data_IF_209202571164
#
_entry.id   IF_209202571164
#
_cell.length_a   1.000
_cell.length_b   1.000
_cell.length_c   1.000
_cell.angle_alpha   90.00
_cell.angle_beta   90.00
_cell.angle_gamma   90.00
#
_symmetry.space_group_name_H-M   'P 1'
#
loop_
_entity.id
_entity.type
_entity.pdbx_description
1 polymer ?
#
# COMPACT_ATOMS: atom_id res chain seq x y z
N UNK A 1 7.28 -10.27 13.45
CA UNK A 1 7.12 -10.83 14.28
C UNK A 1 7.33 -9.92 15.70
N UNK A 2 6.57 -9.25 16.31
CA UNK A 2 6.94 -7.60 17.71
C UNK A 2 7.94 -8.32 18.31
N UNK A 3 8.98 -8.55 19.03
CA UNK A 3 9.62 -8.49 20.32
C UNK A 3 8.39 -8.81 21.40
N UNK A 4 7.43 -8.06 21.62
CA UNK A 4 6.37 -8.12 22.40
C UNK A 4 5.63 -9.04 22.08
N UNK A 5 5.02 -9.83 21.14
CA UNK A 5 4.59 -10.98 20.91
C UNK A 5 4.88 -11.87 21.62
N UNK A 6 6.19 -11.97 21.62
CA UNK A 6 7.15 -13.78 22.17
C UNK A 6 6.70 -13.14 23.91
N UNK A 7 6.66 -11.64 24.46
CA UNK A 7 7.27 -11.62 25.83
C UNK A 7 5.86 -12.15 26.40
N UNK A 8 4.71 -11.83 25.76
CA UNK A 8 3.10 -12.29 26.19
C UNK A 8 2.89 -13.84 26.21
N UNK A 9 3.36 -14.75 24.78
CA UNK A 9 3.53 -15.33 25.34
C UNK A 9 4.15 -16.24 25.81
N UNK A 10 5.74 -15.69 26.30
CA UNK A 10 6.07 -16.02 27.22
C UNK A 10 5.91 -16.54 29.01
N UNK A 11 5.52 -15.18 29.28
CA UNK A 11 5.38 -14.73 30.21
C UNK A 11 3.80 -15.19 31.10
N UNK A 12 2.88 -16.09 30.18
CA UNK A 12 1.29 -16.75 30.65
C UNK A 12 0.82 -15.61 31.21
N UNK A 13 0.76 -14.38 31.05
CA UNK A 13 -0.44 -13.60 31.41
C UNK A 13 -1.45 -13.56 30.77
N UNK A 14 -2.80 -13.42 31.29
CA UNK A 14 -4.15 -13.59 30.65
C UNK A 14 -4.40 -12.49 30.40
N UNK A 15 -3.79 -12.41 28.47
CA UNK A 15 -4.30 -11.34 27.46
C UNK A 15 -5.56 -11.09 27.96
N UNK A 16 -6.20 -9.88 27.90
CA UNK A 16 -7.41 -8.96 27.73
C UNK A 16 -7.63 -9.26 26.92
N UNK A 17 -9.26 -9.86 26.13
CA UNK A 17 -9.27 -10.12 24.80
C UNK A 17 -9.25 -8.62 24.08
N UNK A 18 -9.56 -7.76 24.22
CA UNK A 18 -9.31 -6.12 23.91
C UNK A 18 -7.76 -6.15 23.36
N UNK A 19 -6.99 -6.53 24.27
CA UNK A 19 -5.32 -6.27 23.89
C UNK A 19 -5.32 -7.93 22.90
N UNK A 20 -5.96 -8.97 23.20
CA UNK A 20 -5.80 -10.26 21.96
C UNK A 20 -5.89 -9.54 20.82
N UNK A 21 -6.95 -8.71 20.47
CA UNK A 21 -7.64 -7.78 19.61
C UNK A 21 -6.96 -6.85 18.38
N UNK A 22 -6.02 -6.25 19.68
CA UNK A 22 -5.17 -5.09 19.32
C UNK A 22 -4.06 -5.60 18.35
N UNK A 23 -3.19 -6.75 18.79
CA UNK A 23 -2.27 -7.65 18.66
C UNK A 23 -2.99 -8.43 17.45
N UNK A 24 -3.64 -8.81 17.10
CA UNK A 24 -4.20 -9.93 16.42
C UNK A 24 -4.24 -8.92 14.93
N UNK A 25 -5.18 -7.66 15.05
CA UNK A 25 -4.94 -6.64 14.45
C UNK A 25 -3.62 -5.98 13.57
N UNK A 26 -2.75 -5.91 14.83
CA UNK A 26 -1.12 -5.70 14.02
C UNK A 26 -0.87 -6.42 12.88
N UNK A 27 -0.84 -8.08 13.64
CA UNK A 27 -0.14 -9.02 12.70
C UNK A 27 -1.26 -8.49 11.45
N UNK A 28 -2.49 -8.56 11.16
CA UNK A 28 -3.24 -8.30 9.75
C UNK A 28 -2.65 -7.26 9.09
N UNK A 29 -2.52 -6.19 9.74
CA UNK A 29 -2.02 -5.07 8.74
C UNK A 29 -0.76 -5.60 8.02
N UNK A 30 0.33 -5.92 9.07
CA UNK A 30 1.80 -6.08 8.92
C UNK A 30 1.92 -7.17 7.91
N UNK A 31 1.13 -8.57 8.03
CA UNK A 31 1.40 -8.96 6.83
C UNK A 31 0.16 -9.19 5.80
N UNK A 32 -0.44 -7.70 5.82
CA UNK A 32 -1.53 -7.90 4.71
C UNK A 32 -2.67 -8.73 4.66
N UNK A 33 -3.10 -9.25 5.72
CA UNK A 33 -3.96 -10.37 5.66
C UNK A 33 -3.75 -11.28 5.37
N UNK A 34 -2.56 -11.98 6.35
CA UNK A 34 -1.55 -13.05 5.93
C UNK A 34 -1.47 -13.41 4.73
N UNK A 35 -1.41 -12.77 4.00
CA UNK A 35 -0.78 -12.40 2.18
C UNK A 35 0.77 -12.78 2.19
N UNK A 36 1.64 -11.61 2.98
CA UNK A 36 3.06 -11.21 2.90
C UNK A 36 3.43 -11.63 4.32
N UNK A 37 4.94 -11.81 4.47
CA UNK A 37 5.81 -11.63 5.93
C UNK A 37 5.44 -12.33 6.95
N UNK A 38 4.93 -13.83 6.35
CA UNK A 38 4.17 -14.54 7.11
C UNK A 38 4.80 -15.88 7.58
N UNK A 39 5.03 -16.51 8.17
CA UNK A 39 6.04 -17.84 8.99
C UNK A 39 4.97 -18.54 9.71
N UNK A 40 5.35 -19.93 10.14
CA UNK A 40 4.71 -20.99 11.25
C UNK A 40 4.15 -20.03 12.07
N UNK A 41 5.34 -19.47 13.11
CA UNK A 41 5.13 -18.27 14.12
C UNK A 41 4.06 -17.46 14.17
N UNK A 42 3.69 -16.95 12.87
CA UNK A 42 2.90 -15.76 12.71
C UNK A 42 1.56 -16.72 12.98
N UNK A 43 1.41 -17.52 12.52
CA UNK A 43 -0.28 -18.58 12.71
C UNK A 43 -0.62 -19.04 13.65
N UNK A 44 1.41 -19.44 14.44
CA UNK A 44 0.46 -20.14 15.60
C UNK A 44 0.23 -18.68 16.79
N UNK A 45 0.80 -17.54 16.80
CA UNK A 45 0.33 -16.28 17.23
C UNK A 45 -0.62 -15.98 17.24
N UNK A 46 -1.09 -15.60 15.68
CA UNK A 46 -2.31 -15.85 15.63
C UNK A 46 -3.80 -16.69 16.49
N UNK A 47 -3.73 -17.74 15.93
CA UNK A 47 -4.05 -19.10 17.48
C UNK A 47 -4.42 -18.90 18.50
N UNK A 48 -3.00 -17.91 19.31
CA UNK A 48 -2.68 -17.99 20.31
C UNK A 48 -4.13 -16.92 20.85
N UNK A 49 -3.84 -15.45 19.67
CA UNK A 49 -4.85 -14.66 20.05
C UNK A 49 -6.29 -14.76 20.20
N UNK A 50 -6.06 -15.63 18.79
CA UNK A 50 -7.74 -15.85 19.04
C UNK A 50 -8.62 -16.64 19.97
N UNK A 51 -7.19 -17.49 20.59
CA UNK A 51 -7.83 -18.31 22.34
C UNK A 51 -8.02 -17.50 23.26
N UNK A 52 -7.34 -15.91 23.29
CA UNK A 52 -7.22 -15.10 23.99
C UNK A 52 -8.55 -14.33 24.17
N UNK A 53 -9.20 -14.71 23.02
CA UNK A 53 -10.31 -13.38 23.11
C UNK A 53 -11.06 -12.82 21.91
N UNK A 54 -9.69 -12.78 20.90
CA UNK A 54 -9.66 -11.72 19.75
C UNK A 54 -10.68 -12.51 18.80
N UNK A 55 -11.30 -11.74 18.08
CA UNK A 55 -12.41 -11.99 17.63
C UNK A 55 -11.95 -11.14 16.37
N UNK A 56 -11.76 -11.82 14.89
CA UNK A 56 -11.21 -11.50 13.89
C UNK A 56 -12.56 -10.90 13.14
N UNK A 57 -13.68 -11.03 13.40
CA UNK A 57 -14.88 -10.20 12.71
C UNK A 57 -14.43 -8.18 13.06
N UNK A 58 -14.32 -8.59 14.67
CA UNK A 58 -14.34 -7.26 15.29
C UNK A 58 -12.64 -6.42 14.65
N UNK A 59 -11.85 -7.27 14.14
CA UNK A 59 -10.56 -6.86 13.98
C UNK A 59 -10.83 -6.32 12.32
N UNK A 60 -11.71 -7.06 11.81
CA UNK A 60 -11.88 -6.67 9.83
C UNK A 60 -12.71 -5.80 10.20
N UNK A 61 -13.51 -4.88 11.07
CA UNK A 61 -14.09 -4.27 11.14
C UNK A 61 -13.54 -2.80 11.24
N UNK A 62 -12.10 -3.05 12.13
CA UNK A 62 -11.01 -1.79 12.41
C UNK A 62 -10.47 -1.19 11.23
N UNK A 63 -10.37 -2.08 10.13
CA UNK A 63 -10.05 -1.59 8.32
C UNK A 63 -11.41 -1.54 7.81
N UNK A 64 -12.27 -1.69 7.79
CA UNK A 64 -13.46 -0.84 7.05
C UNK A 64 -13.53 0.40 6.65
N UNK A 65 -13.64 0.79 5.44
CA UNK A 65 -13.44 2.07 4.96
C UNK A 65 -14.85 2.75 4.71
N UNK A 66 -15.47 3.88 4.08
CA UNK A 66 -16.85 3.99 4.02
C UNK A 66 -16.78 4.35 2.60
N UNK A 67 -18.19 4.15 2.09
CA UNK A 67 -18.50 4.16 0.60
C UNK A 67 -17.89 5.13 -0.21
N UNK A 68 -18.07 6.33 0.37
CA UNK A 68 -17.36 7.32 -0.78
C UNK A 68 -16.01 7.13 -0.90
N UNK A 69 -15.35 7.06 0.18
CA UNK A 69 -13.55 6.51 -0.06
C UNK A 69 -13.23 5.05 -0.96
N UNK A 70 -14.34 4.22 -0.71
CA UNK A 70 -14.49 3.18 -1.52
C UNK A 70 -14.67 3.57 -3.05
N UNK A 71 -15.77 4.16 -3.26
CA UNK A 71 -15.82 4.44 -4.97
C UNK A 71 -14.64 5.41 -5.48
N UNK A 72 -14.75 6.50 -4.57
CA UNK A 72 -13.60 7.01 -4.76
C UNK A 72 -12.37 6.13 -5.34
N UNK A 73 -11.84 5.51 -4.48
CA UNK A 73 -10.69 4.45 -5.06
C UNK A 73 -10.49 3.95 -6.34
N UNK A 74 -11.58 3.69 -6.87
CA UNK A 74 -12.43 2.52 -7.63
C UNK A 74 -12.29 3.43 -8.89
N UNK A 75 -13.36 4.51 -8.59
CA UNK A 75 -12.59 5.88 -9.84
C UNK A 75 -10.87 5.86 -10.51
N UNK A 76 -10.59 5.68 -9.31
CA UNK A 76 -8.62 5.54 -9.48
C UNK A 76 -8.31 4.54 -10.37
N UNK A 77 -8.64 3.61 -10.09
CA UNK A 77 -8.56 2.45 -10.68
C UNK A 77 -8.84 2.11 -11.91
N UNK A 78 -10.18 3.08 -12.37
CA UNK A 78 -11.01 2.70 -13.59
C UNK A 78 -10.25 3.44 -14.74
N UNK A 79 -9.96 4.59 -14.20
CA UNK A 79 -8.78 5.56 -14.55
C UNK A 79 -7.32 5.24 -15.24
N UNK A 80 -6.99 3.89 -14.65
CA UNK A 80 -5.40 3.42 -14.43
C UNK A 80 -5.34 3.12 -16.34
N UNK A 81 -3.91 3.09 -17.02
CA UNK A 81 -3.74 2.55 -17.93
C UNK A 81 -2.48 1.55 -18.08
N UNK A 82 -2.52 0.79 -18.88
CA UNK A 82 -1.26 -0.22 -18.96
C UNK A 82 -0.53 0.43 -19.87
N UNK A 83 1.17 0.69 -19.52
CA UNK A 83 1.96 1.05 -20.01
C UNK A 83 3.06 -0.25 -19.88
N UNK A 84 4.03 -0.82 -21.27
CA UNK A 84 4.92 -1.63 -20.69
C UNK A 84 4.00 -3.28 -20.98
N UNK A 85 2.89 -3.10 -21.21
CA UNK A 85 1.97 -4.56 -20.53
C UNK A 85 1.40 -5.32 -18.90
N UNK A 86 2.85 -4.20 -18.21
CA UNK A 86 2.21 -4.70 -16.99
C UNK A 86 2.82 -3.47 -15.85
N UNK A 87 2.64 -2.22 -16.67
CA UNK A 87 2.69 -1.23 -15.67
C UNK A 87 1.42 -0.63 -15.54
N UNK A 88 0.72 -0.53 -14.56
CA UNK A 88 -0.63 0.49 -14.50
C UNK A 88 0.08 1.62 -13.91
N UNK A 89 -0.73 3.20 -14.54
CA UNK A 89 -0.34 3.98 -14.20
C UNK A 89 -2.00 4.98 -14.22
N UNK A 90 -2.41 5.45 -13.22
CA UNK A 90 -3.95 6.22 -12.96
C UNK A 90 -3.50 7.48 -12.51
N UNK A 91 -3.51 8.42 -13.28
CA UNK A 91 -3.68 9.66 -13.59
C UNK A 91 -5.14 10.28 -13.31
N UNK A 92 -5.47 11.00 -12.24
CA UNK A 92 -6.33 11.60 -11.84
C UNK A 92 -6.23 13.26 -11.76
N UNK A 93 -7.42 14.14 -12.12
CA UNK A 93 -7.74 15.38 -11.90
C UNK A 93 -8.34 15.96 -10.93
N UNK A 94 -8.28 14.90 -9.67
CA UNK A 94 -8.96 15.43 -8.26
C UNK A 94 -8.44 15.27 -7.78
N UNK A 95 -8.61 15.80 -6.04
CA UNK A 95 -8.18 15.54 -5.07
C UNK A 95 -8.49 14.17 -4.41
N UNK A 96 -7.16 13.73 -3.78
CA UNK A 96 -7.27 12.59 -3.23
C UNK A 96 -6.59 12.21 -2.07
N UNK A 97 -6.98 11.82 -1.23
CA UNK A 97 -5.92 11.10 0.49
C UNK A 97 -5.00 10.90 -0.50
N UNK A 98 -3.74 10.80 0.53
CA UNK A 98 -2.51 10.25 -0.12
C UNK A 98 -3.13 8.41 0.48
N UNK A 99 -4.04 8.12 1.35
CA UNK A 99 -4.45 6.90 1.82
C UNK A 99 -5.07 6.50 0.38
N UNK A 100 -6.27 7.15 -0.09
CA UNK A 100 -6.85 6.21 -1.04
C UNK A 100 -5.58 5.72 -2.10
N UNK A 101 -4.66 6.98 -2.78
CA UNK A 101 -3.91 6.93 -3.75
C UNK A 101 -2.94 5.19 -3.76
N UNK A 102 -2.79 5.26 -2.12
CA UNK A 102 -1.45 4.33 -1.80
C UNK A 102 -2.61 3.06 -2.13
N UNK A 103 -3.42 2.91 -1.32
CA UNK A 103 -4.70 1.94 -1.49
C UNK A 103 -5.12 1.16 -3.16
N UNK A 104 -5.46 2.26 -3.83
CA UNK A 104 -5.79 2.02 -5.45
C UNK A 104 -4.21 1.58 -5.84
N UNK A 105 -3.27 2.08 -5.50
CA UNK A 105 -1.76 1.60 -6.07
C UNK A 105 -1.51 0.13 -5.45
N UNK A 106 -2.49 -0.41 -4.57
CA UNK A 106 -1.72 -1.41 -3.99
C UNK A 106 -2.95 -2.16 -4.30
N UNK A 107 -4.35 -2.09 -5.18
CA UNK A 107 -5.20 -2.82 -5.79
C UNK A 107 -4.95 -3.27 -7.16
N UNK A 108 -4.42 -2.23 -7.93
CA UNK A 108 -3.81 -2.16 -9.25
C UNK A 108 -3.07 -3.44 -9.61
N UNK A 109 -1.57 -3.82 -8.50
CA UNK A 109 -0.55 -4.98 -8.49
C UNK A 109 -1.43 -5.67 -8.11
N UNK A 110 -2.99 -6.29 -7.25
CA UNK A 110 -3.09 -7.68 -7.54
C UNK A 110 -3.92 -7.67 -9.02
N UNK A 111 -3.82 -6.90 -9.90
CA UNK A 111 -4.75 -7.49 -11.03
C UNK A 111 -3.34 -8.53 -11.63
N UNK A 112 -3.97 -9.68 -12.17
CA UNK A 112 -2.92 -10.44 -12.85
C UNK A 112 -2.36 -9.37 -14.35
N UNK A 113 -0.89 -9.95 -14.16
CA UNK A 113 -0.28 -9.11 -15.44
C UNK A 113 0.12 -7.59 -14.76
N UNK A 114 -0.14 -7.34 -14.33
CA UNK A 114 0.23 -5.87 -13.07
C UNK A 114 1.35 -6.15 -12.30
N UNK A 115 2.35 -6.01 -12.38
CA UNK A 115 3.49 -6.12 -11.89
C UNK A 115 4.15 -4.35 -11.01
N UNK A 116 4.11 -3.32 -10.91
CA UNK A 116 4.04 -1.98 -11.12
C UNK A 116 2.75 -1.33 -11.29
N UNK A 117 2.40 -0.63 -10.66
CA UNK A 117 1.69 0.48 -10.60
C UNK A 117 2.10 2.13 -9.95
N UNK A 118 1.50 3.28 -10.36
CA UNK A 118 1.54 4.44 -10.22
C UNK A 118 0.36 5.30 -10.41
N UNK A 119 -0.11 5.99 -9.12
CA UNK A 119 -1.22 6.79 -8.74
C UNK A 119 -0.57 8.05 -9.02
N UNK A 120 -1.06 8.73 -9.88
CA UNK A 120 -0.41 10.44 -10.22
C UNK A 120 -2.50 11.44 -9.52
N UNK A 121 -2.05 12.52 -8.72
CA UNK A 121 -3.02 13.18 -8.13
C UNK A 121 -2.42 14.71 -7.95
N UNK A 122 -3.47 15.78 -8.14
CA UNK A 122 -3.15 17.15 -7.76
C UNK A 122 -3.30 17.10 -6.15
N UNK A 123 -2.46 17.94 -5.22
CA UNK A 123 -2.89 17.97 -3.87
C UNK A 123 -1.76 19.40 -3.42
N UNK A 124 -2.88 20.29 -2.97
CA UNK A 124 -2.21 21.80 -2.96
C UNK A 124 -1.16 22.12 -3.31
N UNK A 125 -1.71 22.32 -4.55
CA UNK A 125 -0.40 22.71 -5.57
C UNK A 125 0.53 22.32 -6.22
N UNK A 126 0.94 20.75 -5.72
CA UNK A 126 1.23 19.99 -5.88
C UNK A 126 1.09 18.48 -7.01
N UNK A 127 1.92 17.95 -7.64
CA UNK A 127 1.61 16.46 -7.70
C UNK A 127 2.02 15.63 -6.81
N UNK A 128 1.11 14.72 -6.41
CA UNK A 128 1.42 13.63 -5.25
C UNK A 128 1.61 12.54 -6.38
N UNK A 129 2.67 11.25 -6.34
CA UNK A 129 3.04 10.12 -7.16
C UNK A 129 2.78 8.96 -5.78
N UNK A 130 2.01 8.25 -6.30
CA UNK A 130 1.69 6.98 -5.49
C UNK A 130 2.41 5.91 -6.09
N UNK A 131 3.42 5.22 -5.62
CA UNK A 131 3.85 3.88 -6.29
C UNK A 131 3.87 2.68 -5.61
N UNK A 132 3.87 1.25 -6.82
CA UNK A 132 3.70 0.35 -5.93
C UNK A 132 4.82 -0.82 -6.82
N UNK A 133 6.21 -1.97 -6.47
CA UNK A 133 6.31 -2.91 -7.58
C UNK A 133 6.22 -4.37 -6.83
N UNK A 134 5.77 -5.52 -7.60
CA UNK A 134 6.11 -6.58 -6.67
C UNK A 134 7.24 -7.18 -7.76
N UNK A 135 7.26 -6.60 -9.23
CA UNK A 135 8.64 -6.94 -10.47
C UNK A 135 9.97 -6.57 -9.92
N UNK A 136 10.90 -6.16 -10.98
CA UNK A 136 12.13 -6.02 -11.36
C UNK A 136 12.23 -4.10 -10.85
N UNK A 137 11.20 -3.86 -11.47
CA UNK A 137 10.87 -1.96 -11.39
C UNK A 137 10.90 -1.56 -9.75
N UNK A 138 12.18 -0.97 -9.84
CA UNK A 138 12.32 -0.31 -8.27
C UNK A 138 12.20 1.03 -8.29
N UNK A 139 10.97 1.41 -8.09
CA UNK A 139 9.77 2.23 -8.08
C UNK A 139 10.35 3.18 -7.31
N UNK A 140 11.44 3.37 -6.26
CA UNK A 140 12.23 4.24 -5.58
C UNK A 140 13.10 5.15 -6.35
N UNK A 141 14.01 4.14 -7.19
CA UNK A 141 15.21 4.81 -8.27
C UNK A 141 13.80 5.69 -9.27
N UNK A 142 13.22 5.00 -10.00
CA UNK A 142 12.31 5.95 -11.04
C UNK A 142 12.05 6.94 -10.28
N UNK A 143 11.34 7.09 -9.38
CA UNK A 143 10.39 8.20 -8.96
C UNK A 143 11.71 9.56 -8.28
N UNK A 144 13.16 9.14 -7.70
CA UNK A 144 13.88 10.18 -7.34
C UNK A 144 14.39 10.69 -8.71
N UNK A 145 14.40 10.12 -9.81
CA UNK A 145 14.73 11.01 -11.06
C UNK A 145 14.00 11.92 -11.34
N UNK A 146 12.73 12.25 -10.77
CA UNK A 146 11.25 13.51 -10.67
C UNK A 146 11.62 14.41 -9.42
N UNK A 147 12.45 13.91 -9.10
CA UNK A 147 12.82 15.26 -8.19
C UNK A 147 12.59 14.68 -6.13
N UNK A 148 11.78 15.05 -5.52
CA UNK A 148 11.55 14.96 -4.11
C UNK A 148 10.19 13.50 -4.14
N UNK A 149 11.24 12.32 -4.43
CA UNK A 149 10.89 10.68 -3.91
C UNK A 149 11.50 10.43 -3.05
N UNK A 150 11.25 9.22 -2.21
CA UNK A 150 11.05 8.63 -0.96
C UNK A 150 10.41 7.40 -1.01
N UNK A 151 10.94 6.40 -0.66
CA UNK A 151 10.55 5.17 -0.05
C UNK A 151 11.70 3.99 -0.17
N UNK A 152 11.29 3.11 -0.60
CA UNK A 152 12.02 1.69 -1.01
C UNK A 152 11.42 1.07 -2.27
N UNK A 153 12.54 0.37 -2.86
CA UNK A 153 12.22 -0.54 -4.31
C UNK A 153 11.03 -1.22 -4.55
N UNK A 154 9.99 -1.55 -3.93
CA UNK A 154 8.64 -2.15 -3.94
C UNK A 154 7.30 -0.63 -3.56
N UNK A 155 8.12 0.32 -2.84
CA UNK A 155 6.80 1.39 -2.28
C UNK A 155 7.82 2.32 -1.86
N UNK A 156 7.20 3.36 -3.05
CA UNK A 156 7.52 4.95 -2.85
C UNK A 156 6.63 6.01 -3.57
N UNK A 157 7.27 6.97 -2.96
CA UNK A 157 6.00 7.84 -3.43
C UNK A 157 7.07 9.14 -3.79
N UNK A 158 6.41 10.22 -4.17
CA UNK A 158 7.22 11.58 -4.09
C UNK A 158 5.99 13.03 -4.44
N UNK A 159 6.69 14.02 -4.78
CA UNK A 159 6.02 14.89 -4.34
C UNK A 159 6.38 16.21 -5.46
N UNK A 160 5.88 16.21 -6.29
CA UNK A 160 6.45 17.68 -7.52
C UNK A 160 6.01 18.69 -7.66
N UNK A 161 6.16 20.21 -7.25
CA UNK A 161 6.01 21.60 -6.81
C UNK A 161 5.93 21.90 -8.88
N UNK A 162 5.45 23.12 -8.62
CA UNK A 162 5.15 23.87 -9.70
C UNK A 162 5.04 23.17 -11.55
N UNK A 163 4.43 22.34 -11.48
CA UNK A 163 4.07 21.39 -12.60
C UNK A 163 2.94 20.98 -12.93
N UNK A 164 2.54 21.00 -13.77
CA UNK A 164 0.57 20.61 -14.43
C UNK A 164 0.90 18.83 -14.46
N UNK A 165 0.15 18.71 -14.31
CA UNK A 165 -0.48 16.76 -13.65
C UNK A 165 0.28 16.08 -15.33
N UNK A 166 -0.36 16.96 -16.48
CA UNK A 166 0.11 16.01 -17.52
C UNK A 166 1.85 16.25 -18.13
N UNK A 167 2.28 17.14 -17.49
CA UNK A 167 3.84 17.34 -17.45
C UNK A 167 4.91 16.50 -16.45
N UNK A 168 4.24 16.11 -15.63
CA UNK A 168 4.59 15.60 -14.58
C UNK A 168 4.45 13.76 -14.86
N UNK A 169 3.61 13.33 -15.71
CA UNK A 169 3.24 11.90 -16.09
C UNK A 169 3.94 11.73 -17.48
N UNK A 170 4.52 12.90 -18.22
CA UNK A 170 5.70 12.99 -19.03
C UNK A 170 6.45 12.32 -18.49
N UNK A 171 6.85 13.35 -17.86
CA UNK A 171 8.20 13.24 -17.26
C UNK A 171 8.58 11.53 -16.53
N UNK A 172 7.32 11.35 -15.78
CA UNK A 172 7.57 9.74 -15.28
C UNK A 172 7.22 8.70 -16.40
N UNK A 173 6.62 8.57 -17.34
CA UNK A 173 6.84 7.66 -18.43
C UNK A 173 8.64 7.87 -18.83
N UNK A 174 8.98 9.12 -19.36
CA UNK A 174 10.37 8.80 -19.40
C UNK A 174 11.23 8.39 -18.36
N UNK A 175 11.02 8.62 -17.09
CA UNK A 175 11.86 7.95 -16.19
C UNK A 175 11.81 6.38 -15.97
N UNK A 176 10.69 6.20 -16.09
CA UNK A 176 10.26 4.60 -16.78
C UNK A 176 11.00 3.90 -17.58
N UNK A 177 11.03 4.44 -18.93
CA UNK A 177 11.74 4.25 -20.42
C UNK A 177 13.59 4.15 -19.83
N UNK A 178 13.56 5.05 -19.26
CA UNK A 178 15.01 5.34 -18.74
C UNK A 178 15.87 4.07 -17.78
N UNK A 179 14.78 4.13 -17.20
CA UNK A 179 14.88 2.80 -15.79
C UNK A 179 14.84 1.37 -16.82
N UNK A 180 14.76 1.03 -18.18
CA UNK A 180 14.13 -0.44 -19.08
C UNK A 180 15.04 -0.27 -19.49
N UNK A 181 15.56 1.04 -20.34
CA UNK A 181 16.82 0.90 -21.43
C UNK A 181 18.25 0.38 -20.71
#
# INVERSE_FOLDING_TARGET
MCIRDRQYAVNQRDLKPIEAQALLSGIVLDTKNFSIRTSPRTFESAAYLRKAGADPVEVKKLFQTDLDDTLLRYRVIQAARLYRNEIAIACVDEKLTRVIASQAADELINVSGITTSFVLFPDDGQIIISARSIGSCNVQAVLETLGNGGGNGATAGAQIKGKPLQEVLKELIAAIDAFYS
#
